data_IF_738440585604
#
_entry.id   IF_738440585604
#
_cell.length_a   1.000
_cell.length_b   1.000
_cell.length_c   1.000
_cell.angle_alpha   90.00
_cell.angle_beta   90.00
_cell.angle_gamma   90.00
#
_symmetry.space_group_name_H-M   'P 1'
#
loop_
_entity.id
_entity.type
_entity.pdbx_description
1 polymer ?
#
# COMPACT_ATOMS: atom_id res chain seq x y z
N UNK A 1 14.90 -8.49 26.79
CA UNK A 1 14.70 -7.84 25.50
C UNK A 1 13.60 -7.27 25.20
N UNK A 2 13.90 -5.62 25.28
CA UNK A 2 12.46 -5.32 25.02
C UNK A 2 12.40 -4.60 24.29
N UNK A 3 11.20 -5.40 22.98
CA UNK A 3 11.39 -4.95 21.74
C UNK A 3 10.78 -3.57 21.33
N UNK A 4 11.51 -3.02 21.51
CA UNK A 4 10.95 -1.50 20.92
C UNK A 4 10.12 -1.34 19.99
N UNK A 5 8.52 -1.45 20.29
CA UNK A 5 7.40 -1.18 18.63
C UNK A 5 8.18 0.13 18.08
N UNK A 6 9.03 0.21 16.81
CA UNK A 6 9.18 0.74 15.72
C UNK A 6 8.07 1.36 15.55
N UNK A 7 7.52 2.63 15.29
CA UNK A 7 6.48 2.60 14.37
C UNK A 7 7.11 2.69 12.94
N UNK A 8 6.39 2.01 12.18
CA UNK A 8 6.99 1.65 10.88
C UNK A 8 6.09 2.70 10.28
N UNK A 9 6.80 3.89 9.06
CA UNK A 9 5.99 4.64 8.26
C UNK A 9 4.85 4.22 7.66
N UNK A 10 3.40 4.49 7.85
CA UNK A 10 2.50 4.68 7.15
C UNK A 10 2.48 5.66 5.69
N UNK A 11 2.29 4.80 4.29
CA UNK A 11 1.86 5.47 3.28
C UNK A 11 0.45 5.43 2.69
N UNK A 12 0.00 6.00 2.74
CA UNK A 12 -1.06 5.82 2.12
C UNK A 12 -1.15 6.16 0.16
N UNK A 13 -2.04 5.35 -0.23
CA UNK A 13 -1.83 5.48 -1.48
C UNK A 13 -3.17 5.56 -2.51
N UNK A 14 -3.48 6.57 -2.79
CA UNK A 14 -4.87 6.49 -3.81
C UNK A 14 -4.90 5.32 -4.67
N UNK A 15 -6.05 4.07 -4.45
CA UNK A 15 -5.66 3.68 -5.27
C UNK A 15 -6.31 3.14 -6.93
N UNK A 16 -7.50 4.37 -7.05
CA UNK A 16 -8.15 4.74 -7.81
C UNK A 16 -8.02 5.86 -8.89
N UNK A 17 -7.00 6.59 -8.67
CA UNK A 17 -6.11 7.18 -9.23
C UNK A 17 -5.70 7.08 -10.32
N UNK A 18 -6.20 7.55 -11.34
CA UNK A 18 -5.49 7.84 -13.09
C UNK A 18 -6.09 6.70 -14.16
N UNK A 19 -6.32 6.69 -14.97
CA UNK A 19 -7.15 6.26 -16.36
C UNK A 19 -6.52 4.93 -16.39
N UNK A 20 -5.68 4.49 -15.55
CA UNK A 20 -5.24 2.81 -15.50
C UNK A 20 -5.56 2.14 -14.39
N UNK A 21 -6.41 2.87 -13.21
CA UNK A 21 -6.30 2.12 -12.02
C UNK A 21 -7.82 1.15 -12.07
N UNK A 22 -7.32 0.73 -11.26
CA UNK A 22 -6.68 0.24 -9.65
C UNK A 22 -5.15 -0.16 -9.84
N UNK A 23 -4.86 -0.84 -11.50
CA UNK A 23 -4.01 -2.14 -11.25
C UNK A 23 -2.78 -1.85 -11.43
N UNK A 24 -1.98 -0.25 -11.99
CA UNK A 24 -0.86 -0.12 -11.71
C UNK A 24 -0.49 0.24 -10.22
N UNK A 25 -1.40 0.79 -9.53
CA UNK A 25 -1.19 1.45 -8.36
C UNK A 25 -1.00 0.66 -7.37
N UNK A 26 -2.01 -1.01 -7.69
CA UNK A 26 -1.90 -2.03 -7.04
C UNK A 26 -0.48 -2.63 -7.00
N UNK A 27 -0.31 -2.70 -8.35
CA UNK A 27 1.26 -3.51 -8.62
C UNK A 27 2.29 -3.05 -8.29
N UNK A 28 2.67 -1.43 -8.07
CA UNK A 28 3.53 -0.40 -7.91
C UNK A 28 3.73 -0.98 -6.33
N UNK A 29 2.62 -0.72 -5.96
CA UNK A 29 2.48 -0.55 -4.40
C UNK A 29 2.91 -1.88 -3.77
N UNK A 30 2.60 -3.44 -3.58
CA UNK A 30 3.09 -4.75 -3.54
C UNK A 30 4.16 -4.72 -4.08
N UNK A 31 4.79 -3.94 -4.86
CA UNK A 31 6.16 -4.18 -5.15
C UNK A 31 6.96 -3.75 -4.87
N UNK A 32 7.07 -2.32 -4.25
CA UNK A 32 7.31 -1.46 -3.49
C UNK A 32 7.70 -2.27 -1.51
N UNK A 33 5.97 -2.67 -1.34
CA UNK A 33 6.14 -3.57 0.24
C UNK A 33 6.51 -4.90 0.07
N UNK A 34 7.09 -5.70 -1.25
CA UNK A 34 7.92 -6.93 -1.33
C UNK A 34 9.30 -6.63 -1.38
N UNK A 35 9.86 -4.81 -1.71
CA UNK A 35 10.97 -4.73 -1.45
C UNK A 35 11.65 -4.16 -0.21
N UNK A 36 10.71 -3.81 0.40
CA UNK A 36 11.29 -3.06 1.91
C UNK A 36 9.91 -3.14 2.66
N UNK A 37 10.29 -3.91 4.25
CA UNK A 37 8.93 -4.03 5.35
C UNK A 37 8.77 -3.03 6.20
N UNK A 38 9.95 -1.90 5.62
CA UNK A 38 9.92 -0.67 6.96
C UNK A 38 8.50 0.40 6.87
N UNK A 39 7.83 -0.02 6.04
CA UNK A 39 6.47 1.21 5.96
C UNK A 39 4.96 -0.38 6.05
N UNK A 40 4.31 0.40 6.42
CA UNK A 40 2.97 -0.33 6.16
C UNK A 40 2.31 0.43 4.86
N UNK A 41 1.75 -0.22 4.11
CA UNK A 41 1.21 0.07 2.88
C UNK A 41 -0.66 0.33 3.05
N UNK A 42 -1.51 1.27 3.13
CA UNK A 42 -2.72 1.98 3.03
C UNK A 42 -3.19 1.96 1.62
N UNK A 43 -3.95 0.92 1.24
CA UNK A 43 -5.03 1.40 0.09
C UNK A 43 -6.21 1.82 0.39
N UNK A 44 -6.25 3.26 -0.43
CA UNK A 44 -7.11 4.02 -0.01
C UNK A 44 -8.34 4.21 -1.46
N UNK A 45 -9.54 3.97 -1.46
CA UNK A 45 -10.61 3.49 -2.44
C UNK A 45 -11.93 3.01 -2.16
N UNK A 46 -12.46 2.45 -2.98
CA UNK A 46 -13.51 1.48 -3.06
C UNK A 46 -12.83 -0.24 -2.95
N UNK A 47 -13.29 -0.39 -1.77
CA UNK A 47 -12.95 -2.01 -1.40
C UNK A 47 -12.85 -3.03 -2.24
N UNK A 48 -14.34 -3.04 -3.34
CA UNK A 48 -14.64 -3.95 -3.82
C UNK A 48 -14.29 -3.70 -5.30
N UNK A 49 -13.92 -2.06 -5.87
CA UNK A 49 -12.94 -2.14 -6.85
C UNK A 49 -11.57 -2.60 -7.40
N UNK A 50 -11.11 -2.41 -6.31
CA UNK A 50 -9.51 -2.89 -5.41
C UNK A 50 -9.20 -4.33 -5.56
N UNK A 51 -10.37 -5.24 -5.12
CA UNK A 51 -10.56 -7.01 -4.80
C UNK A 51 -10.93 -7.56 -5.92
N UNK A 52 -11.71 -6.89 -6.62
CA UNK A 52 -11.92 -7.50 -7.80
C UNK A 52 -11.55 -7.96 -9.07
#
# INVERSE_FOLDING_TARGET
>A
MIETQRKKCRIAVDALGGDFAPKHELLGSLQALKESSDFELILVGNKEKILS
#
